data_IF_839484343577
#
_entry.id   IF_839484343577
#
_cell.length_a   1.000
_cell.length_b   1.000
_cell.length_c   1.000
_cell.angle_alpha   90.00
_cell.angle_beta   90.00
_cell.angle_gamma   90.00
#
_symmetry.space_group_name_H-M   'P 1'
#
loop_
_entity.id
_entity.type
_entity.pdbx_description
1 polymer ?
#
# COMPACT_ATOMS: atom_id res chain seq x y z
N UNK A 1 52.56 -26.87 -30.78
CA UNK A 1 51.42 -27.29 -31.22
C UNK A 1 50.75 -27.07 -29.91
N UNK A 2 49.82 -25.70 -30.00
CA UNK A 2 48.69 -25.38 -28.97
C UNK A 2 48.31 -23.98 -29.29
N UNK A 3 48.00 -23.59 -30.83
CA UNK A 3 47.73 -22.44 -31.06
C UNK A 3 46.51 -22.57 -32.21
N UNK A 4 45.96 -23.83 -32.68
CA UNK A 4 44.47 -23.57 -33.47
C UNK A 4 43.55 -24.60 -32.30
N UNK A 5 43.67 -24.79 -31.08
CA UNK A 5 42.76 -25.22 -30.41
C UNK A 5 42.28 -24.62 -29.29
N UNK A 6 43.13 -23.30 -28.99
CA UNK A 6 42.83 -22.30 -28.24
C UNK A 6 41.66 -21.22 -29.32
N UNK A 7 42.04 -21.19 -30.49
CA UNK A 7 41.20 -20.57 -31.10
C UNK A 7 39.71 -21.41 -31.55
N UNK A 8 39.53 -22.36 -31.65
CA UNK A 8 38.26 -23.48 -31.88
C UNK A 8 37.83 -23.75 -30.66
N UNK A 9 38.39 -23.70 -29.53
CA UNK A 9 37.81 -23.62 -27.83
C UNK A 9 37.16 -22.31 -27.70
N UNK A 10 37.67 -21.08 -28.20
CA UNK A 10 37.08 -19.79 -27.44
C UNK A 10 35.53 -20.25 -28.36
N UNK A 11 35.46 -20.57 -29.52
CA UNK A 11 34.58 -20.41 -30.29
C UNK A 11 33.54 -21.38 -29.51
N UNK A 12 33.82 -22.78 -29.00
CA UNK A 12 32.54 -24.00 -28.56
C UNK A 12 32.31 -23.15 -27.51
N UNK A 13 32.85 -22.11 -26.23
CA UNK A 13 32.42 -21.56 -25.15
C UNK A 13 31.51 -20.24 -25.22
N UNK A 14 31.55 -20.09 -26.59
CA UNK A 14 31.20 -18.46 -26.14
C UNK A 14 29.37 -18.60 -25.89
N UNK A 15 28.54 -19.52 -26.29
CA UNK A 15 27.31 -19.49 -25.98
C UNK A 15 27.33 -19.66 -24.17
N UNK A 16 28.39 -20.83 -23.71
CA UNK A 16 28.26 -20.78 -22.32
C UNK A 16 28.43 -19.25 -21.76
N UNK A 17 29.59 -18.58 -22.14
CA UNK A 17 30.21 -17.39 -21.67
C UNK A 17 28.97 -16.00 -21.92
N UNK A 18 28.41 -15.81 -23.17
CA UNK A 18 27.10 -15.20 -23.06
C UNK A 18 25.75 -15.57 -22.13
N UNK A 19 25.86 -16.96 -21.98
CA UNK A 19 24.64 -17.36 -20.78
C UNK A 19 25.08 -17.12 -19.80
N UNK A 20 26.04 -17.48 -19.31
CA UNK A 20 26.88 -16.74 -17.77
C UNK A 20 26.75 -15.16 -17.33
N UNK A 21 27.07 -14.81 -18.79
CA UNK A 21 26.68 -13.06 -18.46
C UNK A 21 25.74 -12.51 -18.24
N UNK A 22 24.73 -13.00 -19.88
CA UNK A 22 23.07 -12.63 -18.98
C UNK A 22 22.63 -13.17 -18.36
N UNK A 23 22.78 -14.12 -17.88
CA UNK A 23 22.23 -14.34 -16.50
C UNK A 23 23.05 -13.33 -15.29
N UNK A 24 23.93 -13.26 -15.39
CA UNK A 24 24.77 -12.41 -14.42
C UNK A 24 24.20 -11.03 -14.63
N UNK A 25 24.13 -10.55 -15.65
CA UNK A 25 23.67 -8.87 -15.80
C UNK A 25 22.00 -9.19 -15.40
N UNK A 26 21.34 -10.07 -15.72
CA UNK A 26 20.12 -10.33 -15.68
C UNK A 26 19.52 -10.73 -14.34
N UNK A 27 20.26 -10.94 -13.14
CA UNK A 27 20.54 -10.90 -11.70
C UNK A 27 20.67 -9.76 -10.60
N UNK A 28 21.56 -9.17 -11.73
CA UNK A 28 21.99 -7.79 -11.22
C UNK A 28 21.15 -6.78 -11.11
N UNK A 29 20.11 -6.88 -12.28
CA UNK A 29 19.68 -5.84 -12.84
C UNK A 29 18.48 -5.97 -12.36
N UNK A 30 17.78 -7.34 -11.99
CA UNK A 30 16.75 -7.78 -11.08
C UNK A 30 16.72 -7.53 -9.74
N UNK A 31 18.02 -7.68 -9.44
CA UNK A 31 17.76 -7.46 -7.91
C UNK A 31 17.93 -5.87 -7.72
N UNK A 32 18.74 -5.09 -8.36
CA UNK A 32 18.38 -3.28 -8.36
C UNK A 32 17.17 -2.70 -8.43
N UNK A 33 16.62 -3.25 -9.55
CA UNK A 33 14.94 -3.05 -9.57
C UNK A 33 14.27 -3.61 -8.72
N UNK A 34 14.27 -4.60 -8.59
CA UNK A 34 13.18 -5.51 -7.03
C UNK A 34 13.60 -4.63 -5.75
N UNK A 35 14.60 -4.53 -5.76
CA UNK A 35 15.25 -3.64 -3.95
C UNK A 35 14.25 -1.91 -4.05
N UNK A 36 13.69 -1.42 -5.44
CA UNK A 36 13.67 0.07 -5.77
C UNK A 36 12.16 -0.07 -5.83
N UNK A 37 11.71 -1.30 -6.61
CA UNK A 37 10.17 -1.42 -6.09
C UNK A 37 9.47 -2.24 -5.14
N UNK A 38 9.78 -2.64 -4.75
CA UNK A 38 9.74 -3.34 -3.32
C UNK A 38 9.81 -2.26 -2.01
N UNK A 39 10.87 -1.15 -2.45
CA UNK A 39 10.80 -0.02 -1.36
C UNK A 39 9.26 0.90 -1.33
N UNK A 40 9.62 0.73 -2.86
CA UNK A 40 8.20 1.97 -3.38
C UNK A 40 6.74 1.41 -3.10
N UNK A 41 6.70 0.34 -3.18
CA UNK A 41 5.47 -0.07 -2.77
C UNK A 41 5.40 -0.33 -1.30
N UNK A 42 6.08 -0.69 -0.64
CA UNK A 42 6.46 -1.01 1.06
C UNK A 42 5.89 0.79 1.34
N UNK A 43 6.59 1.49 1.15
CA UNK A 43 5.91 2.94 1.58
C UNK A 43 5.17 3.68 1.29
N UNK A 44 4.15 3.09 -0.35
CA UNK A 44 2.62 3.40 -0.38
C UNK A 44 1.89 2.88 0.74
N UNK A 45 2.20 1.27 0.56
CA UNK A 45 1.36 0.61 1.47
C UNK A 45 1.24 0.73 2.98
N UNK A 46 2.58 0.90 3.41
CA UNK A 46 2.48 1.33 4.45
C UNK A 46 1.69 2.59 5.76
N UNK A 47 2.10 3.86 4.35
CA UNK A 47 1.15 5.01 4.33
C UNK A 47 -0.66 4.80 4.25
N UNK A 48 -0.87 4.05 3.49
CA UNK A 48 -2.29 3.63 3.34
C UNK A 48 -2.78 3.12 4.21
N UNK A 49 -2.20 1.73 4.89
CA UNK A 49 -2.32 1.40 5.85
C UNK A 49 -2.32 1.98 7.43
N UNK A 50 -1.36 2.96 7.46
CA UNK A 50 -1.66 3.75 8.68
C UNK A 50 -2.13 4.77 8.85
N UNK A 51 -2.82 5.31 7.58
CA UNK A 51 -3.70 6.17 8.00
C UNK A 51 -5.25 5.72 7.64
N UNK A 52 -5.46 4.53 7.56
CA UNK A 52 -6.87 3.97 8.04
C UNK A 52 -6.81 3.26 9.13
N UNK A 53 -5.91 3.11 10.01
CA UNK A 53 -5.52 2.57 11.19
C UNK A 53 -5.84 3.78 12.06
N UNK A 54 -5.13 4.83 11.94
CA UNK A 54 -4.93 6.39 12.54
C UNK A 54 -6.25 6.52 12.59
N UNK A 55 -6.91 6.49 11.64
CA UNK A 55 -8.35 7.38 11.20
C UNK A 55 -9.58 6.50 12.03
N UNK A 56 -9.26 5.19 12.19
CA UNK A 56 -9.93 4.50 12.72
C UNK A 56 -10.17 4.85 14.44
N UNK A 57 -8.57 4.79 15.17
CA UNK A 57 -8.38 5.13 16.54
C UNK A 57 -8.39 6.80 16.64
N UNK A 58 -8.87 7.45 15.49
CA UNK A 58 -9.39 8.89 16.00
C UNK A 58 -10.70 8.75 15.84
N UNK A 59 -11.87 7.95 15.60
CA UNK A 59 -13.15 7.96 15.65
C UNK A 59 -13.72 7.11 16.92
N UNK A 60 -12.85 6.21 16.90
CA UNK A 60 -13.13 5.45 18.19
C UNK A 60 -12.84 6.02 19.68
N UNK A 61 -11.43 7.06 19.33
CA UNK A 61 -11.05 8.07 20.87
C UNK A 61 -12.70 9.33 20.96
N UNK A 62 -13.01 9.88 19.67
CA UNK A 62 -14.01 10.70 19.52
C UNK A 62 -15.12 9.80 20.14
N UNK A 63 -16.06 8.50 19.38
CA UNK A 63 -17.46 8.21 20.17
C UNK A 63 -17.38 7.64 21.60
N UNK A 64 -16.16 7.69 22.13
CA UNK A 64 -15.74 7.34 23.84
C UNK A 64 -15.71 8.76 24.43
N UNK A 65 -15.50 10.18 23.93
CA UNK A 65 -15.72 10.87 24.56
C UNK A 65 -17.01 11.55 24.00
N UNK A 66 -17.69 11.33 23.46
CA UNK A 66 -19.39 11.29 23.31
C UNK A 66 -20.08 10.78 23.95
N UNK A 67 -19.89 9.70 24.04
CA UNK A 67 -20.68 8.52 25.12
C UNK A 67 -20.12 8.96 26.57
N UNK A 68 -19.16 9.62 27.16
CA UNK A 68 -18.56 10.22 28.06
C UNK A 68 -19.84 10.99 28.86
N UNK A 69 -19.69 11.78 27.52
CA UNK A 69 -20.65 13.31 27.22
C UNK A 69 -22.48 13.07 27.62
N UNK A 70 -22.47 11.99 26.96
CA UNK A 70 -23.70 11.62 26.53
C UNK A 70 -23.84 9.86 26.53
N UNK A 71 -24.34 9.15 28.04
CA UNK A 71 -24.18 7.67 27.51
C UNK A 71 -25.36 7.05 26.79
N UNK A 72 -26.45 7.81 26.32
CA UNK A 72 -27.45 7.23 25.55
C UNK A 72 -26.98 7.75 23.76
N UNK A 73 -26.46 8.22 23.75
CA UNK A 73 -25.12 8.97 22.29
C UNK A 73 -25.30 7.40 21.77
N UNK A 74 -24.66 6.49 22.44
CA UNK A 74 -23.96 4.91 21.55
C UNK A 74 -25.15 3.68 22.35
N UNK A 75 -25.46 3.25 21.84
CA UNK A 75 -26.58 1.65 21.80
C UNK A 75 -25.57 0.94 22.87
N UNK A 76 -26.11 0.21 23.78
CA UNK A 76 -25.16 -0.91 24.15
C UNK A 76 -24.49 -1.79 23.49
N UNK A 77 -25.25 -2.02 22.02
CA UNK A 77 -25.03 -3.41 21.22
C UNK A 77 -23.33 -1.90 20.29
N UNK A 78 -23.51 -0.63 19.91
CA UNK A 78 -22.48 -0.26 19.53
C UNK A 78 -21.67 -0.46 20.54
N UNK A 79 -21.60 -0.03 21.62
CA UNK A 79 -20.78 -0.32 23.11
C UNK A 79 -19.81 -1.32 22.72
N UNK A 80 -20.69 -1.95 22.72
CA UNK A 80 -19.57 -3.55 22.94
C UNK A 80 -19.08 -3.97 21.38
N UNK A 81 -19.28 -3.44 20.56
CA UNK A 81 -18.93 -3.15 19.03
C UNK A 81 -16.83 -2.48 19.38
N UNK A 82 -18.00 -0.97 19.74
CA UNK A 82 -16.67 0.01 20.01
C UNK A 82 -15.87 -0.85 21.27
N UNK A 83 -15.18 -1.46 21.96
CA UNK A 83 -14.49 -1.94 22.97
C UNK A 83 -14.19 -3.61 22.57
N UNK A 84 -15.00 -3.95 21.15
CA UNK A 84 -13.60 -5.25 20.78
C UNK A 84 -13.27 -4.52 19.31
N UNK A 85 -14.00 -3.26 18.75
CA UNK A 85 -12.91 -2.65 17.90
C UNK A 85 -11.18 -2.20 18.25
N UNK A 86 -11.59 -1.44 19.67
CA UNK A 86 -10.72 -1.11 20.81
C UNK A 86 -9.49 -2.04 21.14
N UNK A 87 -10.16 -3.03 20.67
CA UNK A 87 -9.07 -4.19 21.37
C UNK A 87 -8.35 -5.10 20.00
N UNK A 88 -9.08 -5.30 19.32
CA UNK A 88 -8.48 -5.64 17.84
C UNK A 88 -7.46 -4.44 17.36
N UNK A 89 -7.78 -2.99 17.35
CA UNK A 89 -6.61 -1.84 17.67
C UNK A 89 -5.38 -2.02 18.14
N UNK A 90 -5.36 -2.67 19.31
CA UNK A 90 -4.51 -2.62 20.60
C UNK A 90 -3.51 -3.82 20.21
N UNK A 91 -4.11 -4.56 19.44
CA UNK A 91 -3.67 -6.15 18.92
C UNK A 91 -2.78 -5.42 17.76
N UNK A 92 -2.76 -4.61 16.88
CA UNK A 92 -1.70 -4.64 15.94
C UNK A 92 -0.40 -4.39 15.96
N UNK A 93 0.54 -5.21 15.66
CA UNK A 93 1.95 -4.61 15.75
C UNK A 93 2.42 -4.90 14.30
N UNK A 94 3.41 -3.71 14.47
CA UNK A 94 4.47 -3.64 12.70
C UNK A 94 5.27 -4.25 13.02
N UNK A 95 5.92 -5.10 13.74
CA UNK A 95 6.99 -5.38 14.05
C UNK A 95 8.01 -6.63 12.53
N UNK A 96 6.67 -6.97 11.93
CA UNK A 96 6.72 -8.19 11.19
C UNK A 96 6.30 -7.47 10.00
N UNK A 97 6.67 -6.85 9.17
CA UNK A 97 6.01 -6.32 7.21
C UNK A 97 6.19 -7.80 6.91
N UNK A 98 5.86 -8.74 7.41
CA UNK A 98 5.77 -9.79 6.24
C UNK A 98 5.12 -10.83 7.45
N UNK A 99 4.38 -10.35 8.17
CA UNK A 99 3.08 -11.46 8.93
C UNK A 99 2.10 -11.09 8.00
N UNK A 100 1.46 -12.58 7.79
CA UNK A 100 0.33 -12.78 6.71
C UNK A 100 -0.45 -12.78 7.82
N UNK A 101 -0.52 -12.50 8.89
CA UNK A 101 -2.01 -12.32 10.22
C UNK A 101 -2.10 -10.45 10.36
N UNK A 102 -1.44 -10.32 9.41
CA UNK A 102 -1.74 -8.51 9.57
C UNK A 102 -2.75 -8.19 9.14
N UNK A 103 -3.01 -9.13 7.54
CA UNK A 103 -4.16 -8.49 6.55
C UNK A 103 -5.10 -8.91 6.68
N UNK A 104 -5.46 -10.65 7.62
CA UNK A 104 -6.40 -10.88 7.93
C UNK A 104 -7.11 -9.50 9.26
N UNK A 105 -6.23 -9.11 10.19
CA UNK A 105 -6.64 -8.75 11.34
C UNK A 105 -7.22 -7.39 10.90
N UNK A 106 -6.31 -6.47 9.49
CA UNK A 106 -6.87 -5.39 9.23
C UNK A 106 -8.60 -5.27 8.08
N UNK A 107 -8.72 -6.62 7.67
CA UNK A 107 -9.65 -6.63 6.88
C UNK A 107 -11.10 -7.03 8.53
N UNK A 108 -10.67 -7.34 9.40
CA UNK A 108 -11.46 -7.84 10.65
C UNK A 108 -12.00 -6.36 11.35
N UNK A 109 -10.51 -5.92 11.47
CA UNK A 109 -10.74 -4.50 11.76
C UNK A 109 -11.66 -3.54 11.12
N UNK A 110 -11.08 -3.03 10.22
CA UNK A 110 -12.16 -2.58 8.72
C UNK A 110 -13.62 -3.03 8.92
N UNK A 111 -14.08 -4.15 8.66
CA UNK A 111 -15.69 -5.25 8.78
C UNK A 111 -16.11 -4.51 10.47
N UNK A 112 -15.44 -4.23 11.56
CA UNK A 112 -15.96 -4.27 12.55
C UNK A 112 -16.10 -2.45 12.78
N UNK A 113 -15.11 -1.68 12.15
CA UNK A 113 -15.65 -0.33 12.19
C UNK A 113 -16.43 0.17 11.40
N UNK A 114 -17.14 -0.50 10.21
CA UNK A 114 -18.20 -0.66 9.22
C UNK A 114 -19.49 -1.16 9.79
N UNK A 115 -19.14 -1.71 11.01
CA UNK A 115 -20.35 -2.39 11.68
C UNK A 115 -21.04 -1.40 12.45
N UNK A 116 -19.84 -1.07 13.62
CA UNK A 116 -19.69 -0.05 14.48
C UNK A 116 -20.45 1.29 14.02
N UNK A 117 -19.45 1.75 12.72
CA UNK A 117 -20.20 3.48 12.32
C UNK A 117 -21.36 3.33 11.93
N UNK A 118 -22.04 1.76 11.29
CA UNK A 118 -23.64 1.76 10.54
C UNK A 118 -24.32 1.92 12.40
N UNK A 119 -23.93 1.58 12.91
CA UNK A 119 -24.45 0.82 14.47
C UNK A 119 -24.98 2.75 14.88
N UNK A 120 -23.55 3.02 15.20
CA UNK A 120 -23.49 4.96 15.44
C UNK A 120 -24.18 5.70 14.54
N UNK A 121 -24.38 6.07 12.62
CA UNK A 121 -25.42 6.26 12.13
C UNK A 121 -24.09 7.47 11.41
N UNK A 122 -23.04 7.00 11.54
CA UNK A 122 -22.08 8.00 10.58
C UNK A 122 -21.32 7.12 9.58
N UNK A 123 -21.87 5.88 8.65
CA UNK A 123 -20.89 5.42 7.63
C UNK A 123 -21.02 6.12 6.60
N UNK A 124 -22.09 7.46 6.49
CA UNK A 124 -22.02 7.97 5.09
C UNK A 124 -20.76 8.64 5.10
N UNK A 125 -20.12 9.46 5.91
CA UNK A 125 -18.91 9.96 6.02
C UNK A 125 -17.70 9.37 6.03
N UNK A 126 -17.92 7.88 5.75
CA UNK A 126 -16.46 7.16 5.87
C UNK A 126 -16.13 7.04 4.20
N UNK A 127 -16.87 6.53 3.22
CA UNK A 127 -16.82 6.60 1.72
C UNK A 127 -16.10 7.85 1.32
N UNK A 128 -15.01 8.74 1.49
CA UNK A 128 -14.16 9.16 0.29
C UNK A 128 -14.57 8.89 -1.14
N UNK A 129 -15.97 9.26 -1.70
CA UNK A 129 -16.36 9.21 -2.88
C UNK A 129 -14.85 8.90 -3.86
N UNK A 130 -14.85 7.75 -4.27
CA UNK A 130 -13.04 7.82 -5.02
C UNK A 130 -13.35 8.18 -6.35
N UNK A 131 -14.35 8.76 -6.73
CA UNK A 131 -15.01 9.61 -7.66
C UNK A 131 -15.06 11.04 -8.32
N UNK A 132 -14.04 11.72 -7.81
CA UNK A 132 -14.18 12.81 -8.13
C UNK A 132 -12.59 13.52 -7.95
N UNK A 133 -11.03 13.63 -9.26
CA UNK A 133 -10.31 14.28 -8.63
C UNK A 133 -8.70 14.04 -9.37
N UNK A 134 -8.53 13.28 -10.11
CA UNK A 134 -7.52 12.81 -10.88
C UNK A 134 -8.04 12.86 -12.67
N UNK A 135 -8.59 14.26 -12.91
CA UNK A 135 -8.95 14.54 -14.40
C UNK A 135 -8.34 15.42 -14.31
N UNK A 136 -7.09 15.00 -15.44
CA UNK A 136 -6.63 15.95 -16.70
C UNK A 136 -5.84 17.18 -16.33
N UNK A 137 -4.51 16.89 -16.26
CA UNK A 137 -3.35 17.81 -16.49
C UNK A 137 -3.78 18.03 -17.78
N UNK A 138 -4.17 19.37 -18.33
CA UNK A 138 -4.15 19.82 -19.76
C UNK A 138 -2.89 20.24 -20.40
N UNK A 139 -3.00 19.00 -21.67
CA UNK A 139 -1.94 19.34 -22.79
C UNK A 139 -2.49 20.96 -22.89
N UNK A 140 -1.84 21.81 -22.86
CA UNK A 140 -1.51 23.18 -23.25
C UNK A 140 -1.01 23.04 -24.62
N UNK A 141 -1.78 22.83 -25.78
CA UNK A 141 -1.11 23.19 -27.08
C UNK A 141 -0.91 24.56 -27.27
N UNK A 142 0.03 24.87 -27.49
CA UNK A 142 1.07 26.11 -27.54
C UNK A 142 1.21 26.03 -28.94
N UNK A 143 -0.10 27.25 -29.58
CA UNK A 143 -0.36 27.27 -30.71
C UNK A 143 0.81 28.70 -31.12
N UNK A 144 1.82 28.59 -31.99
CA UNK A 144 2.69 29.36 -32.26
C UNK A 144 2.11 30.93 -32.45
N UNK A 145 2.42 32.21 -31.92
CA UNK A 145 1.61 33.54 -32.42
C UNK A 145 2.44 33.26 -33.89
N UNK A 146 1.74 34.23 -34.41
CA UNK A 146 1.50 34.91 -35.65
C UNK A 146 2.61 35.98 -35.33
N UNK A 147 3.89 35.61 -36.40
CA UNK A 147 4.29 37.06 -36.59
C UNK A 147 3.80 38.40 -37.64
N UNK A 148 3.91 39.29 -37.10
CA UNK A 148 3.52 40.18 -38.34
C UNK A 148 4.29 40.30 -39.67
N UNK A 149 3.84 40.48 -40.78
CA UNK A 149 4.18 41.71 -41.45
C UNK A 149 2.98 41.72 -42.51
#
# INVERSE_FOLDING_TARGET
MDSKDDLFSDVHEIEQKLIAAGQGEGYRDGLTVGIMEGREIGVQKGYEIGLEVGFYSGCVKIWRKLQMRDPTFISDRALRGLVNLEELLATLNFENPQDERLQDLLEKIQGRFKAVASMIGCLQDYFPNESQGLTQHGNTQHTPSSLNF
#
